data_IF_274190661179
#
_entry.id   IF_274190661179
#
_cell.length_a   1.000
_cell.length_b   1.000
_cell.length_c   1.000
_cell.angle_alpha   90.00
_cell.angle_beta   90.00
_cell.angle_gamma   90.00
#
_symmetry.space_group_name_H-M   'P 1'
#
loop_
_entity.id
_entity.type
_entity.pdbx_description
1 polymer ?
#
# COMPACT_ATOMS: atom_id res chain seq x y z
N UNK A 1 8.61 29.58 -3.11
CA UNK A 1 8.76 27.76 -3.92
C UNK A 1 9.62 27.09 -2.11
N UNK A 2 8.66 26.23 -1.81
CA UNK A 2 9.11 25.53 -0.60
C UNK A 2 10.20 24.23 -1.57
N UNK A 3 11.31 23.55 -1.10
CA UNK A 3 11.95 22.87 -1.33
C UNK A 3 11.33 21.15 -1.09
N UNK A 4 10.23 21.46 -0.98
CA UNK A 4 9.07 20.34 -0.90
C UNK A 4 8.13 19.79 -2.25
N UNK A 5 8.16 20.71 -3.25
CA UNK A 5 7.48 20.34 -4.31
C UNK A 5 8.39 19.85 -5.59
N UNK A 6 9.84 19.83 -5.24
CA UNK A 6 10.51 19.25 -6.39
C UNK A 6 11.33 17.69 -5.89
N UNK A 7 10.83 17.21 -4.63
CA UNK A 7 11.11 16.09 -4.48
C UNK A 7 11.26 15.20 -5.37
N UNK A 8 11.26 14.10 -6.00
CA UNK A 8 10.67 13.01 -6.89
C UNK A 8 10.96 11.72 -5.91
N UNK A 9 9.48 11.47 -5.06
CA UNK A 9 9.48 10.23 -4.10
C UNK A 9 9.06 9.42 -4.88
N UNK A 10 8.74 9.01 -5.68
CA UNK A 10 8.98 7.75 -7.15
C UNK A 10 9.46 8.39 -8.44
N UNK A 11 10.42 7.65 -8.96
CA UNK A 11 10.87 7.37 -10.48
C UNK A 11 11.15 6.05 -10.72
N UNK A 12 10.70 5.82 -12.41
CA UNK A 12 10.66 4.23 -12.45
C UNK A 12 11.17 5.02 -14.75
N UNK A 13 12.16 4.43 -15.00
CA UNK A 13 12.48 4.22 -16.31
C UNK A 13 12.61 3.06 -17.03
N UNK A 14 12.02 2.80 -17.96
CA UNK A 14 12.02 1.75 -19.10
C UNK A 14 11.51 0.39 -18.11
N UNK A 15 10.81 0.74 -17.34
CA UNK A 15 10.04 -0.55 -16.07
C UNK A 15 9.73 -1.71 -17.14
N UNK A 16 9.79 -3.37 -17.55
CA UNK A 16 9.37 -3.80 -17.66
C UNK A 16 9.31 -5.36 -16.78
N UNK A 17 8.21 -6.18 -17.32
CA UNK A 17 8.01 -7.02 -15.91
C UNK A 17 7.36 -8.38 -17.37
N UNK A 18 8.26 -9.25 -17.31
CA UNK A 18 7.75 -10.63 -17.87
C UNK A 18 7.35 -11.91 -17.29
N UNK A 19 6.50 -12.38 -17.97
CA UNK A 19 5.71 -13.67 -17.15
C UNK A 19 6.36 -14.65 -18.19
N UNK A 20 7.21 -15.51 -18.45
CA UNK A 20 7.76 -16.27 -19.31
C UNK A 20 7.93 -15.40 -20.98
N UNK A 21 6.67 -16.04 -21.53
CA UNK A 21 6.74 -15.00 -23.16
C UNK A 21 6.07 -14.23 -22.99
N UNK A 22 4.97 -13.85 -22.12
CA UNK A 22 4.45 -12.71 -21.73
C UNK A 22 4.94 -11.28 -21.11
N UNK A 23 4.90 -10.00 -22.01
CA UNK A 23 5.74 -9.17 -21.25
C UNK A 23 4.05 -8.44 -20.80
N UNK A 24 3.68 -8.50 -19.37
CA UNK A 24 3.19 -7.54 -18.59
C UNK A 24 3.17 -6.22 -18.66
N UNK A 25 4.23 -5.55 -18.58
CA UNK A 25 4.48 -4.21 -18.26
C UNK A 25 6.24 -4.23 -19.22
N UNK A 26 5.47 -3.20 -20.49
CA UNK A 26 6.97 -3.16 -21.75
C UNK A 26 7.50 -2.03 -21.94
N UNK A 27 7.50 -0.86 -20.81
CA UNK A 27 8.57 0.07 -20.52
C UNK A 27 7.81 1.18 -19.83
N UNK A 28 7.55 1.40 -18.46
CA UNK A 28 6.91 2.47 -18.30
C UNK A 28 7.38 3.37 -17.25
N UNK A 29 7.63 4.82 -17.41
CA UNK A 29 8.61 5.95 -17.24
C UNK A 29 7.45 7.12 -16.63
N UNK A 30 7.33 7.29 -15.16
CA UNK A 30 6.83 7.96 -14.62
C UNK A 30 7.83 8.44 -13.23
N UNK A 31 7.47 9.81 -13.08
CA UNK A 31 8.18 10.42 -12.22
C UNK A 31 7.01 10.73 -10.79
N UNK A 32 6.77 10.42 -9.82
CA UNK A 32 5.65 11.14 -8.78
C UNK A 32 6.64 12.18 -7.80
N UNK A 33 6.10 13.67 -7.75
CA UNK A 33 6.38 14.27 -6.58
C UNK A 33 5.80 14.16 -5.42
N UNK A 34 6.80 14.57 -4.22
CA UNK A 34 5.86 14.33 -2.72
C UNK A 34 4.70 15.20 -2.58
N UNK A 35 3.77 14.75 -2.35
CA UNK A 35 2.26 15.40 -1.92
C UNK A 35 1.62 15.36 -3.76
N UNK A 36 2.23 14.34 -4.73
CA UNK A 36 1.15 14.27 -6.01
C UNK A 36 0.36 13.14 -5.74
N UNK A 37 -0.85 13.50 -6.40
CA UNK A 37 -1.71 12.19 -6.39
C UNK A 37 -1.56 11.84 -7.84
N UNK A 38 -1.20 10.58 -8.45
CA UNK A 38 -1.41 10.18 -9.56
C UNK A 38 -2.13 8.89 -10.10
N UNK A 39 -3.19 8.61 -10.97
CA UNK A 39 -4.32 7.67 -11.19
C UNK A 39 -4.12 7.07 -12.58
N UNK A 40 -3.72 5.70 -12.40
CA UNK A 40 -3.41 5.10 -13.01
C UNK A 40 -4.63 4.10 -13.91
N UNK A 41 -5.27 4.37 -14.94
CA UNK A 41 -6.77 3.93 -15.83
C UNK A 41 -6.02 3.17 -16.76
N UNK A 42 -7.02 2.41 -17.63
CA UNK A 42 -6.62 0.90 -18.48
C UNK A 42 -7.45 -0.04 -17.78
N UNK A 43 -7.77 -0.81 -18.86
CA UNK A 43 -8.62 -2.23 -18.93
C UNK A 43 -8.06 -3.25 -18.01
N UNK A 44 -8.79 -4.02 -17.63
CA UNK A 44 -8.36 -5.27 -16.68
C UNK A 44 -7.31 -6.21 -17.41
N UNK A 45 -6.53 -6.65 -16.73
CA UNK A 45 -5.16 -6.94 -17.05
C UNK A 45 -4.39 -6.39 -18.10
N UNK A 46 -4.29 -4.75 -18.16
CA UNK A 46 -3.23 -3.97 -18.74
C UNK A 46 -2.01 -3.59 -18.14
N UNK A 47 -1.76 -4.49 -17.03
CA UNK A 47 -0.51 -4.14 -16.17
C UNK A 47 -0.67 -3.35 -14.59
N UNK A 48 -1.77 -2.79 -14.31
CA UNK A 48 -1.78 -1.39 -13.35
C UNK A 48 -1.21 -1.85 -11.97
N UNK A 49 -1.73 -3.28 -11.54
CA UNK A 49 -1.59 -4.46 -10.33
C UNK A 49 -0.37 -4.66 -10.33
N UNK A 50 0.33 -4.92 -11.44
CA UNK A 50 1.56 -5.44 -11.37
C UNK A 50 3.08 -4.22 -11.37
N UNK A 51 2.36 -2.93 -12.46
CA UNK A 51 3.12 -2.24 -11.86
C UNK A 51 3.13 -1.25 -11.14
N UNK A 52 2.02 -1.18 -9.84
CA UNK A 52 2.26 -1.10 -8.60
C UNK A 52 3.33 -1.52 -7.37
N UNK A 53 2.81 -3.12 -7.95
CA UNK A 53 3.62 -3.99 -7.07
C UNK A 53 4.84 -3.97 -6.72
N UNK A 54 5.69 -3.38 -8.20
CA UNK A 54 7.32 -3.05 -8.88
C UNK A 54 7.27 -1.94 -7.60
N UNK A 55 7.05 -1.37 -7.19
CA UNK A 55 7.32 -0.38 -6.43
C UNK A 55 7.66 -0.38 -4.95
N UNK A 56 7.28 -1.49 -4.66
CA UNK A 56 7.70 -2.43 -3.41
C UNK A 56 8.34 -3.64 -3.28
N UNK A 57 8.67 -4.41 -4.33
CA UNK A 57 9.29 -5.19 -4.89
C UNK A 57 8.35 -6.60 -4.45
N UNK A 58 7.07 -6.27 -4.38
CA UNK A 58 5.95 -7.40 -4.14
C UNK A 58 6.15 -8.15 -5.45
N UNK A 59 6.40 -7.38 -6.67
CA UNK A 59 6.46 -8.34 -7.91
C UNK A 59 7.99 -7.66 -8.23
N UNK A 60 9.40 -8.49 -8.77
CA UNK A 60 10.54 -8.13 -9.59
C UNK A 60 10.01 -7.20 -10.81
N UNK A 61 10.97 -6.68 -10.98
CA UNK A 61 10.64 -6.26 -12.48
C UNK A 61 12.14 -7.06 -13.59
N UNK A 62 11.77 -7.14 -14.67
CA UNK A 62 12.73 -7.86 -15.27
C UNK A 62 13.68 -6.82 -16.19
N UNK A 63 13.14 -5.42 -16.08
CA UNK A 63 14.09 -4.39 -16.76
C UNK A 63 13.93 -3.46 -16.57
N UNK A 64 14.95 -2.17 -16.62
CA UNK A 64 14.59 -0.81 -16.24
C UNK A 64 15.11 -0.21 -15.22
N UNK A 65 14.66 0.52 -14.39
CA UNK A 65 14.66 1.22 -12.73
C UNK A 65 14.24 1.76 -12.53
N UNK A 66 13.77 1.30 -11.06
CA UNK A 66 12.83 1.89 -10.20
C UNK A 66 13.61 2.39 -8.62
N UNK A 67 13.34 3.99 -8.71
CA UNK A 67 13.43 4.39 -7.21
C UNK A 67 12.68 4.99 -6.89
N UNK A 68 12.39 4.65 -5.38
CA UNK A 68 11.63 4.96 -4.03
C UNK A 68 12.50 5.61 -3.31
N UNK A 69 11.40 6.66 -2.48
CA UNK A 69 12.76 7.33 -1.48
C UNK A 69 13.94 7.32 -1.63
N UNK A 70 14.56 7.15 -3.17
CA UNK A 70 16.57 7.50 -3.19
C UNK A 70 16.52 6.23 -2.98
N UNK A 71 15.82 4.79 -2.55
CA UNK A 71 16.53 3.80 -2.61
C UNK A 71 16.11 3.11 -4.57
N UNK A 72 16.94 2.90 -5.06
CA UNK A 72 16.85 1.57 -6.27
C UNK A 72 16.35 0.55 -5.88
N UNK A 73 15.59 -0.30 -6.35
CA UNK A 73 14.60 -1.62 -5.92
C UNK A 73 14.87 -1.96 -7.20
N UNK A 74 16.02 -3.21 -7.16
CA UNK A 74 15.96 -4.41 -8.06
C UNK A 74 16.59 -5.74 -7.38
N UNK A 75 17.32 -6.72 -8.38
CA UNK A 75 17.67 -7.76 -7.49
C UNK A 75 18.44 -7.96 -6.16
N UNK A 76 19.73 -6.73 -5.88
CA UNK A 76 20.82 -6.78 -5.18
C UNK A 76 20.42 -5.51 -4.15
N UNK A 77 19.01 -5.56 -4.24
CA UNK A 77 18.30 -4.19 -3.19
C UNK A 77 18.63 -5.14 -2.02
N UNK A 78 19.00 -4.59 -1.22
CA UNK A 78 19.89 -4.77 0.37
C UNK A 78 18.22 -5.64 1.28
N UNK A 79 18.53 -6.17 2.46
CA UNK A 79 17.45 -6.55 2.89
C UNK A 79 16.82 -5.58 3.27
N UNK A 80 17.90 -4.58 4.21
CA UNK A 80 17.68 -3.44 5.11
C UNK A 80 16.90 -2.27 4.26
N UNK A 81 17.02 -1.81 3.18
CA UNK A 81 16.39 -1.24 2.41
C UNK A 81 15.01 -1.16 1.90
N UNK A 82 15.24 -2.81 1.14
CA UNK A 82 13.29 -3.21 1.45
C UNK A 82 12.88 -3.48 2.43
N UNK A 83 13.10 -3.26 3.40
CA UNK A 83 12.08 -3.44 4.62
C UNK A 83 12.10 -1.52 5.36
N UNK A 84 12.79 -0.90 4.99
CA UNK A 84 13.00 0.66 4.99
C UNK A 84 11.73 0.81 4.04
N UNK A 85 11.76 0.60 2.68
CA UNK A 85 10.56 1.36 1.96
C UNK A 85 9.29 0.13 1.96
N UNK A 86 9.50 -0.93 2.12
CA UNK A 86 8.37 -1.74 2.81
C UNK A 86 7.94 -0.88 4.42
N UNK A 87 8.53 -0.47 5.21
CA UNK A 87 7.72 0.73 6.20
C UNK A 87 7.09 2.15 5.75
N UNK A 88 8.12 2.33 4.27
CA UNK A 88 7.67 3.82 3.85
C UNK A 88 6.21 3.46 2.89
N UNK A 89 6.30 2.72 3.13
CA UNK A 89 5.03 2.57 1.56
C UNK A 89 3.58 1.62 1.92
N UNK A 90 2.94 2.31 2.59
CA UNK A 90 1.49 1.76 2.62
C UNK A 90 0.64 0.79 1.71
N UNK A 91 0.70 0.01 1.74
CA UNK A 91 -0.16 -0.94 0.04
C UNK A 91 -1.75 -1.17 0.75
N UNK A 92 -2.86 -0.87 0.39
CA UNK A 92 -4.35 -1.37 0.40
C UNK A 92 -4.39 -2.39 -1.33
N UNK A 93 -4.38 -3.73 -0.96
CA UNK A 93 -4.86 -4.42 -1.59
C UNK A 93 -6.31 -4.57 -2.31
N UNK A 94 -6.32 -4.75 -3.11
CA UNK A 94 -7.89 -5.57 -3.94
C UNK A 94 -8.99 -6.08 -3.07
N UNK A 95 -8.20 -7.50 -2.67
CA UNK A 95 -8.67 -8.28 -1.58
C UNK A 95 -8.11 -8.25 -0.13
N UNK A 96 -8.41 -6.58 0.25
CA UNK A 96 -7.89 -6.37 2.06
C UNK A 96 -6.97 -7.35 2.47
N UNK A 97 -6.83 -8.31 2.20
CA UNK A 97 -5.65 -9.09 3.22
C UNK A 97 -5.58 -9.27 4.47
N UNK A 98 -6.91 -8.92 5.38
CA UNK A 98 -6.58 -8.96 6.35
C UNK A 98 -6.39 -10.29 6.81
N UNK A 99 -5.64 -10.19 8.26
CA UNK A 99 -5.36 -11.43 8.91
C UNK A 99 -6.80 -11.78 9.76
N UNK A 100 -6.96 -13.04 9.19
CA UNK A 100 -8.39 -13.60 9.47
C UNK A 100 -8.23 -14.11 11.34
N UNK A 101 -7.22 -14.60 11.67
CA UNK A 101 -7.25 -14.94 12.72
C UNK A 101 -7.04 -14.27 13.92
N UNK A 102 -6.84 -12.79 13.54
CA UNK A 102 -6.57 -11.67 14.40
C UNK A 102 -7.69 -10.39 14.41
N UNK A 103 -7.86 -10.15 15.51
CA UNK A 103 -8.73 -9.01 15.70
C UNK A 103 -8.77 -8.01 14.52
N UNK A 104 -9.67 -6.85 14.38
CA UNK A 104 -9.38 -5.30 13.43
C UNK A 104 -8.22 -4.97 14.08
N UNK A 105 -8.36 -4.51 15.74
CA UNK A 105 -7.43 -4.17 16.59
C UNK A 105 -5.94 -4.65 16.28
N UNK A 106 -5.90 -5.75 16.40
CA UNK A 106 -4.53 -7.08 16.19
C UNK A 106 -3.73 -6.62 14.51
N UNK A 107 -4.75 -6.63 13.75
CA UNK A 107 -4.51 -6.54 12.47
C UNK A 107 -3.75 -5.26 11.80
N UNK A 108 -4.02 -4.04 12.90
CA UNK A 108 -3.45 -2.48 12.52
C UNK A 108 -2.22 -2.70 13.53
N UNK A 109 -2.40 -3.13 14.62
CA UNK A 109 -1.45 -2.51 15.65
C UNK A 109 -0.07 -3.60 15.83
N UNK A 110 -0.18 -4.87 14.85
CA UNK A 110 0.93 -5.73 14.33
C UNK A 110 2.13 -5.15 13.99
N UNK A 111 2.09 -4.34 12.95
CA UNK A 111 3.60 -4.05 12.21
C UNK A 111 4.07 -2.56 12.75
N UNK A 112 2.83 -1.13 13.20
CA UNK A 112 3.54 -0.65 14.33
C UNK A 112 4.35 -1.19 15.34
N UNK A 113 4.02 -2.38 15.90
CA UNK A 113 4.53 -2.58 17.21
C UNK A 113 5.87 -3.46 16.73
N UNK A 114 5.89 -3.90 15.82
CA UNK A 114 7.29 -5.37 15.46
C UNK A 114 8.02 -4.71 14.10
N UNK A 115 7.70 -3.69 13.60
CA UNK A 115 8.38 -2.44 12.68
C UNK A 115 9.18 -1.15 13.14
N UNK A 116 8.03 -0.79 13.81
CA UNK A 116 8.71 0.74 14.59
C UNK A 116 9.01 0.55 15.89
N UNK A 117 8.71 -0.47 16.48
CA UNK A 117 9.20 -0.61 17.88
C UNK A 117 7.90 -0.02 18.72
N UNK A 118 6.71 0.07 18.49
CA UNK A 118 5.75 0.69 19.52
C UNK A 118 5.32 0.29 20.52
N UNK A 119 5.13 0.54 21.45
CA UNK A 119 4.64 0.22 22.58
C UNK A 119 2.71 -0.63 22.15
N UNK A 120 2.48 -1.83 23.08
CA UNK A 120 1.29 -1.96 22.43
C UNK A 120 0.25 -0.37 22.93
N UNK A 121 0.38 0.25 23.98
CA UNK A 121 -0.68 0.91 24.16
C UNK A 121 -0.93 1.97 23.31
N UNK A 122 0.65 2.23 22.62
CA UNK A 122 0.83 3.44 21.93
C UNK A 122 0.19 2.90 20.48
N UNK A 123 0.56 1.74 19.95
CA UNK A 123 -0.30 1.21 18.96
C UNK A 123 -1.98 0.90 18.94
N UNK A 124 -2.13 0.87 20.14
CA UNK A 124 -3.85 0.35 20.15
C UNK A 124 -4.40 1.65 20.32
N UNK A 125 -3.68 2.86 21.15
CA UNK A 125 -4.15 4.47 20.88
C UNK A 125 -3.97 4.51 19.39
N UNK A 126 -3.36 4.60 19.14
CA UNK A 126 -3.39 4.66 17.14
C UNK A 126 -4.12 4.27 16.28
N UNK A 127 -4.32 2.64 16.53
CA UNK A 127 -4.99 2.43 16.06
C UNK A 127 -6.84 2.62 15.99
N UNK A 128 -7.26 3.17 17.39
CA UNK A 128 -8.47 3.54 17.68
C UNK A 128 -8.71 5.31 16.93
N UNK A 129 -7.78 6.27 16.96
CA UNK A 129 -7.63 7.52 15.90
C UNK A 129 -8.12 7.20 14.48
N UNK A 130 -7.36 5.69 13.87
CA UNK A 130 -7.44 5.84 12.88
C UNK A 130 -9.01 4.97 12.32
N UNK A 131 -9.59 4.22 13.31
CA UNK A 131 -10.66 3.25 13.24
C UNK A 131 -12.07 4.28 13.50
N UNK A 132 -11.60 5.23 14.07
CA UNK A 132 -12.58 6.61 14.30
C UNK A 132 -12.55 7.35 13.25
N UNK A 133 -11.11 8.11 12.88
CA UNK A 133 -11.40 8.06 11.28
C UNK A 133 -11.62 7.54 10.01
N UNK A 134 -12.12 6.46 9.75
CA UNK A 134 -12.40 5.91 8.64
C UNK A 134 -14.09 5.12 9.39
N UNK A 135 -14.71 5.95 10.51
CA UNK A 135 -15.81 5.42 11.13
C UNK A 135 -16.47 4.53 11.37
N UNK A 136 -15.65 3.67 11.75
CA UNK A 136 -15.54 2.13 12.39
C UNK A 136 -15.03 1.92 13.97
N UNK A 137 -15.00 2.76 14.43
CA UNK A 137 -14.41 2.48 15.91
C UNK A 137 -14.67 0.78 17.31
N UNK A 138 -16.20 0.68 16.76
CA UNK A 138 -16.50 0.00 17.20
C UNK A 138 -16.70 -1.65 16.99
N UNK A 139 -15.81 -1.55 15.97
CA UNK A 139 -15.43 -3.13 15.44
C UNK A 139 -14.01 -3.25 15.54
N UNK A 140 -13.14 -2.54 16.60
CA UNK A 140 -11.71 -2.95 16.86
C UNK A 140 -11.55 -4.21 17.28
N UNK A 141 -12.73 -4.79 18.05
CA UNK A 141 -12.77 -6.20 18.54
C UNK A 141 -12.81 -7.43 17.91
N UNK A 142 -13.57 -6.93 16.67
CA UNK A 142 -14.18 -8.39 15.89
C UNK A 142 -13.05 -8.52 15.09
N UNK A 143 -13.54 -9.44 14.41
CA UNK A 143 -12.70 -10.76 13.84
C UNK A 143 -13.06 -10.32 12.08
N UNK A 144 -11.76 -10.11 10.87
CA UNK A 144 -12.40 -9.96 9.94
C UNK A 144 -13.52 -10.56 9.35
N UNK A 145 -14.42 -12.13 9.48
CA UNK A 145 -15.36 -12.43 8.88
C UNK A 145 -16.65 -11.76 9.51
N UNK A 146 -16.41 -11.46 10.56
CA UNK A 146 -17.92 -10.18 11.01
C UNK A 146 -17.91 -9.25 10.62
N UNK A 147 -16.94 -8.29 9.60
CA UNK A 147 -17.18 -7.33 9.14
C UNK A 147 -17.79 -7.20 7.64
N UNK A 148 -18.63 -6.18 6.77
CA UNK A 148 -18.89 -6.51 5.27
C UNK A 148 -17.45 -5.43 4.92
N UNK A 149 -17.78 -6.24 3.44
CA UNK A 149 -16.55 -5.66 2.18
C UNK A 149 -16.01 -4.20 2.72
N UNK A 150 -17.13 -3.68 2.78
CA UNK A 150 -16.29 -1.77 3.02
C UNK A 150 -15.95 -1.86 4.55
N UNK A 151 -16.30 -2.40 5.18
CA UNK A 151 -15.93 -2.02 6.67
C UNK A 151 -14.43 -2.97 6.68
N UNK A 152 -14.10 -4.15 5.90
CA UNK A 152 -12.33 -4.90 5.77
C UNK A 152 -11.89 -3.80 4.91
N UNK A 153 -12.27 -3.36 4.01
CA UNK A 153 -11.67 -2.05 3.23
C UNK A 153 -11.52 -1.21 3.68
N UNK A 154 -11.72 -0.67 5.06
CA UNK A 154 -11.72 0.57 5.59
C UNK A 154 -10.69 0.40 6.71
N UNK A 155 -10.52 -0.74 7.44
CA UNK A 155 -9.53 -1.63 8.15
C UNK A 155 -8.65 -1.56 7.58
N UNK A 156 -7.85 -2.39 6.08
CA UNK A 156 -6.74 -2.03 5.22
C UNK A 156 -6.70 -0.66 4.69
N UNK A 157 -7.10 0.38 4.70
CA UNK A 157 -6.53 1.79 4.84
C UNK A 157 -6.08 1.73 6.32
N UNK A 158 -6.97 2.08 7.25
CA UNK A 158 -6.08 2.23 8.90
C UNK A 158 -5.36 1.60 8.91
N UNK A 159 -4.99 0.39 9.05
CA UNK A 159 -3.71 -0.54 8.60
C UNK A 159 -2.69 -0.17 7.71
N UNK A 160 -2.70 0.23 6.45
CA UNK A 160 -1.60 1.08 5.82
C UNK A 160 -1.26 2.31 6.25
N UNK A 161 -2.08 3.03 6.74
CA UNK A 161 -1.94 4.53 7.41
C UNK A 161 -1.22 4.66 8.70
N UNK A 162 -1.66 3.06 10.13
CA UNK A 162 -1.02 2.96 11.19
C UNK A 162 0.57 2.99 11.02
N UNK A 163 1.36 2.80 9.96
CA UNK A 163 2.87 2.59 9.46
C UNK A 163 3.15 4.05 9.58
N UNK A 164 2.23 5.48 9.31
CA UNK A 164 2.74 6.75 8.82
C UNK A 164 3.50 6.52 7.67
N UNK A 165 3.05 5.66 6.28
CA UNK A 165 3.69 6.02 5.50
C UNK A 165 3.91 7.31 4.49
N UNK A 166 4.96 7.11 3.99
CA UNK A 166 5.05 8.29 3.30
C UNK A 166 4.50 8.29 1.69
N UNK A 167 3.99 7.41 1.20
CA UNK A 167 3.67 6.77 0.16
C UNK A 167 2.48 6.03 0.40
N UNK A 168 1.46 6.16 -0.40
CA UNK A 168 0.11 5.14 -0.14
C UNK A 168 -0.23 4.76 -1.71
N UNK A 169 0.31 3.17 -1.94
CA UNK A 169 -0.36 2.50 -2.76
C UNK A 169 -1.83 1.51 -2.71
N UNK A 170 -2.41 2.33 -3.93
CA UNK A 170 -4.43 1.43 -3.84
C UNK A 170 -3.99 0.80 -5.26
N UNK A 171 -4.04 -0.64 -4.97
CA UNK A 171 -4.47 -1.37 -6.17
C UNK A 171 -5.83 -2.00 -6.11
N UNK A 172 -6.86 -1.12 -6.84
CA UNK A 172 -8.11 -1.43 -7.55
C UNK A 172 -8.94 -1.33 -5.98
N UNK A 173 -8.99 -0.22 -4.99
CA UNK A 173 -9.72 -0.37 -3.84
C UNK A 173 -10.87 -0.49 -3.44
N UNK A 174 -11.63 -0.67 -4.47
CA UNK A 174 -13.00 -0.50 -4.54
C UNK A 174 -13.51 -0.98 -5.46
N UNK A 175 -13.01 -2.31 -6.18
CA UNK A 175 -13.17 -3.07 -7.15
C UNK A 175 -14.08 -4.32 -6.74
N UNK A 176 -13.74 -4.68 -5.25
CA UNK A 176 -14.34 -6.20 -4.70
C UNK A 176 -15.38 -5.43 -3.70
N UNK A 177 -16.42 -4.18 -4.50
CA UNK A 177 -17.15 -3.97 -3.07
C UNK A 177 -18.37 -3.75 -3.89
N UNK A 178 -19.62 -3.85 -3.50
CA UNK A 178 -21.15 -2.53 -4.22
C UNK A 178 -20.76 -1.53 -4.51
N UNK A 179 -21.63 -1.22 -5.10
CA UNK A 179 -21.94 0.48 -5.19
C UNK A 179 -22.49 1.14 -4.50
N UNK A 180 -23.09 0.77 -2.97
CA UNK A 180 -23.55 1.37 -1.81
C UNK A 180 -22.03 1.45 -0.97
N UNK A 181 -21.19 0.41 -1.00
CA UNK A 181 -19.88 0.41 -0.14
C UNK A 181 -18.83 0.97 -0.97
N UNK A 182 -18.95 1.82 -2.13
CA UNK A 182 -18.23 2.02 -2.65
C UNK A 182 -17.64 3.65 -2.39
N UNK A 183 -18.88 4.77 -1.94
CA UNK A 183 -19.44 5.78 -1.13
C UNK A 183 -18.91 6.06 -0.21
N UNK A 184 -18.86 5.02 0.78
CA UNK A 184 -18.63 5.15 2.19
C UNK A 184 -17.11 5.25 2.40
N UNK A 185 -16.47 4.14 1.49
CA UNK A 185 -14.83 4.14 1.17
C UNK A 185 -14.14 5.12 0.79
#
# INVERSE_FOLDING_TARGET
>A
MTENEEYEIIKTSGVKVNFGDFWALKGIDITVKKGEIIVILGPSGSGKSTFIRTLNRLQPHSEGTINVDGIIINEDTSVSDLKYVRSEVGFVFQQFNLFPHLTIMENITLAPMKVKGMTKRQAEVKAMELLERVGIPEQAYKYPSGLSGGQQQRVAIARALAMDPKIMLFDEPTSALDPEMIKEV
#
